data_IF_875497221100
#
_entry.id   IF_875497221100
#
_cell.length_a   1.000
_cell.length_b   1.000
_cell.length_c   1.000
_cell.angle_alpha   90.00
_cell.angle_beta   90.00
_cell.angle_gamma   90.00
#
_symmetry.space_group_name_H-M   'P 1'
#
loop_
_entity.id
_entity.type
_entity.pdbx_description
1 polymer ?
#
# COMPACT_ATOMS: atom_id res chain seq x y z
N UNK A 1 -15.30 -8.39 50.37
CA UNK A 1 -14.12 -8.83 50.47
C UNK A 1 -13.73 -8.15 49.09
N UNK A 2 -12.59 -7.09 48.81
CA UNK A 2 -12.10 -7.15 47.40
C UNK A 2 -11.01 -8.15 47.04
N UNK A 3 -11.24 -8.34 46.46
CA UNK A 3 -10.24 -9.41 46.15
C UNK A 3 -9.03 -8.87 45.39
N UNK A 4 -7.98 -8.88 46.50
CA UNK A 4 -6.45 -8.33 46.27
C UNK A 4 -5.89 -9.15 45.50
N UNK A 5 -6.23 -8.64 43.95
CA UNK A 5 -4.91 -8.86 43.22
C UNK A 5 -3.80 -9.08 43.32
N UNK A 6 -2.99 -9.74 44.06
CA UNK A 6 -1.74 -10.50 44.39
C UNK A 6 -1.22 -10.19 42.95
N UNK A 7 -0.66 -9.39 42.28
CA UNK A 7 0.42 -9.07 41.36
C UNK A 7 1.81 -9.32 41.27
N UNK A 8 1.91 -11.12 41.73
CA UNK A 8 2.83 -11.98 42.08
C UNK A 8 3.76 -11.95 40.68
N UNK A 9 4.72 -11.46 40.93
CA UNK A 9 6.10 -11.41 40.22
C UNK A 9 6.93 -12.61 40.14
N UNK A 10 6.26 -13.74 39.48
CA UNK A 10 7.14 -14.88 39.47
C UNK A 10 8.18 -15.16 38.70
N UNK A 11 9.53 -15.25 39.45
CA UNK A 11 10.83 -15.51 38.78
C UNK A 11 10.89 -16.69 37.94
N UNK A 12 12.06 -16.99 37.34
CA UNK A 12 12.55 -18.11 36.44
C UNK A 12 12.78 -19.41 37.16
N UNK A 13 13.14 -19.25 38.28
CA UNK A 13 13.11 -20.42 39.63
C UNK A 13 11.88 -20.85 39.77
N UNK A 14 11.29 -19.77 40.42
CA UNK A 14 10.01 -20.08 40.75
C UNK A 14 9.09 -21.00 39.77
N UNK A 15 9.26 -20.69 38.51
CA UNK A 15 8.66 -21.54 37.49
C UNK A 15 8.90 -22.70 37.48
N UNK A 16 10.30 -23.20 37.65
CA UNK A 16 10.38 -24.66 37.74
C UNK A 16 9.97 -24.95 39.00
N UNK A 17 10.19 -24.65 39.66
CA UNK A 17 9.45 -25.10 41.19
C UNK A 17 7.89 -25.42 41.25
N UNK A 18 7.25 -24.65 40.38
CA UNK A 18 5.97 -24.68 40.34
C UNK A 18 5.41 -26.17 39.29
N UNK A 19 6.39 -25.63 38.59
CA UNK A 19 6.33 -26.95 37.33
C UNK A 19 6.81 -28.05 37.73
N UNK A 20 7.85 -28.17 39.18
CA UNK A 20 7.94 -29.92 39.58
C UNK A 20 6.82 -30.09 40.52
N UNK A 21 6.21 -29.19 41.04
CA UNK A 21 5.14 -29.30 41.96
C UNK A 21 4.28 -30.46 40.42
N UNK A 22 3.74 -29.30 39.89
CA UNK A 22 2.47 -29.42 39.05
C UNK A 22 2.70 -30.92 38.61
N UNK A 23 3.86 -31.21 38.44
CA UNK A 23 4.39 -32.59 37.38
C UNK A 23 4.47 -33.67 38.48
N UNK A 24 4.38 -33.15 39.94
CA UNK A 24 3.86 -34.79 40.78
C UNK A 24 3.00 -35.22 40.93
N UNK A 25 1.85 -34.43 40.30
CA UNK A 25 0.02 -35.19 40.44
C UNK A 25 -0.29 -35.34 39.12
N UNK A 26 -0.95 -36.25 38.50
CA UNK A 26 -1.74 -37.34 37.05
C UNK A 26 -2.04 -36.25 36.67
N UNK A 27 -2.81 -35.17 37.30
CA UNK A 27 -3.69 -34.35 36.97
C UNK A 27 -3.07 -33.02 36.27
N UNK A 28 -1.73 -32.98 36.88
CA UNK A 28 -1.23 -31.49 37.03
C UNK A 28 -0.62 -31.92 35.10
N UNK A 29 0.53 -32.97 35.18
CA UNK A 29 0.84 -33.47 34.13
C UNK A 29 -0.39 -33.61 32.70
N UNK A 30 -1.73 -33.98 33.10
CA UNK A 30 -2.83 -33.98 31.79
C UNK A 30 -2.90 -31.76 31.64
N UNK A 31 -2.98 -31.92 32.64
CA UNK A 31 -2.93 -30.52 32.19
C UNK A 31 -1.93 -29.80 31.57
N UNK A 32 -0.97 -29.73 31.85
CA UNK A 32 0.10 -29.36 31.15
C UNK A 32 0.55 -29.88 30.05
N UNK A 33 0.60 -30.71 29.48
CA UNK A 33 0.10 -31.56 28.05
C UNK A 33 -1.05 -30.92 27.35
N UNK A 34 -2.20 -30.92 27.82
CA UNK A 34 -3.48 -29.98 27.48
C UNK A 34 -3.41 -28.75 27.06
N UNK A 35 -2.37 -28.13 27.94
CA UNK A 35 -1.90 -26.44 27.42
C UNK A 35 -1.11 -26.72 27.14
N UNK A 36 -0.13 -27.16 26.54
CA UNK A 36 0.95 -26.95 25.57
C UNK A 36 0.40 -26.94 23.95
N UNK A 37 -0.60 -28.33 24.40
CA UNK A 37 -1.32 -28.32 22.86
C UNK A 37 -2.31 -27.29 22.02
N UNK A 38 -2.95 -26.42 23.49
CA UNK A 38 -3.41 -25.53 22.98
C UNK A 38 -2.90 -23.90 22.90
N UNK A 39 -1.62 -23.89 23.36
CA UNK A 39 -0.85 -22.59 23.33
C UNK A 39 -0.19 -22.75 21.67
N UNK A 40 0.18 -24.36 21.17
CA UNK A 40 0.55 -24.23 19.88
C UNK A 40 -0.46 -24.24 18.77
N UNK A 41 -1.64 -24.49 19.14
CA UNK A 41 -2.62 -24.35 17.96
C UNK A 41 -3.27 -22.49 18.45
N UNK A 42 -3.05 -21.68 19.49
CA UNK A 42 -3.13 -20.75 19.32
C UNK A 42 -1.82 -19.53 18.71
N UNK A 43 -0.88 -20.03 18.95
CA UNK A 43 0.09 -19.44 17.91
C UNK A 43 -0.03 -19.68 16.20
N UNK A 44 -0.14 -20.81 15.73
CA UNK A 44 -0.64 -21.31 15.19
C UNK A 44 -1.81 -20.36 14.24
N UNK A 45 -2.87 -20.19 14.99
CA UNK A 45 -4.18 -19.22 14.66
C UNK A 45 -3.29 -18.02 14.67
N UNK A 46 -2.62 -17.16 15.55
CA UNK A 46 -2.15 -15.54 15.39
C UNK A 46 -1.17 -16.03 14.27
N UNK A 47 -0.27 -16.96 13.83
CA UNK A 47 0.16 -16.63 12.71
C UNK A 47 -0.41 -16.70 11.18
N UNK A 48 -1.60 -17.89 11.46
CA UNK A 48 -2.48 -17.67 10.12
C UNK A 48 -3.41 -16.49 9.84
N UNK A 49 -3.48 -15.60 10.99
CA UNK A 49 -4.46 -14.21 11.37
C UNK A 49 -2.97 -13.29 10.73
N UNK A 50 -2.14 -13.24 11.22
CA UNK A 50 -0.81 -12.90 11.05
C UNK A 50 -0.48 -12.93 9.06
N UNK A 51 -0.61 -13.89 8.92
CA UNK A 51 -0.40 -14.42 7.10
C UNK A 51 -1.62 -13.81 6.92
N UNK A 52 -2.50 -13.72 7.16
CA UNK A 52 -4.08 -13.60 6.54
C UNK A 52 -4.20 -11.64 6.28
N UNK A 53 -3.89 -11.02 7.14
CA UNK A 53 -3.65 -9.70 7.77
C UNK A 53 -2.56 -9.60 6.43
N UNK A 54 -1.17 -9.93 6.52
CA UNK A 54 -0.20 -9.70 5.15
C UNK A 54 -0.44 -10.39 3.86
N UNK A 55 -1.75 -11.04 3.83
CA UNK A 55 -2.31 -11.61 2.62
C UNK A 55 -3.38 -10.29 1.78
N UNK A 56 -2.82 -9.19 2.55
CA UNK A 56 -3.35 -7.79 2.01
C UNK A 56 -3.74 -8.20 0.52
N UNK A 57 -5.29 -7.41 0.33
CA UNK A 57 -5.22 -7.76 -0.91
C UNK A 57 -4.27 -7.51 -2.35
N UNK A 58 -3.65 -8.27 -2.80
CA UNK A 58 -2.76 -7.29 -4.06
C UNK A 58 -3.09 -6.19 -4.57
N UNK A 59 -2.91 -5.09 -3.94
CA UNK A 59 -2.98 -3.81 -4.96
C UNK A 59 -4.28 -3.59 -5.99
N UNK A 60 -5.70 -3.71 -5.76
CA UNK A 60 -6.40 -4.33 -6.58
C UNK A 60 -6.49 -3.77 -7.80
N UNK A 61 -5.99 -4.49 -8.51
CA UNK A 61 -5.62 -3.75 -9.97
C UNK A 61 -6.28 -2.56 -10.66
N UNK A 62 -7.36 -2.31 -9.66
CA UNK A 62 -7.60 -0.69 -10.18
C UNK A 62 -7.04 0.66 -10.04
N UNK A 63 -6.40 1.00 -9.48
CA UNK A 63 -5.27 2.47 -9.24
C UNK A 63 -4.51 1.99 -10.40
N UNK A 64 -3.92 0.97 -10.77
CA UNK A 64 -3.01 0.81 -11.98
C UNK A 64 -3.84 0.81 -12.91
N UNK A 65 -4.88 0.30 -13.49
CA UNK A 65 -5.23 0.22 -14.52
C UNK A 65 -5.98 1.72 -14.46
N UNK A 66 -6.27 2.38 -13.77
CA UNK A 66 -7.02 3.49 -13.32
C UNK A 66 -5.86 4.51 -14.60
N UNK A 67 -4.62 4.29 -13.65
CA UNK A 67 -3.38 5.56 -14.05
C UNK A 67 -3.12 4.96 -15.45
N UNK A 68 -2.78 3.53 -16.39
CA UNK A 68 -2.38 3.07 -17.30
C UNK A 68 -3.59 3.85 -18.50
N UNK A 69 -5.34 3.71 -18.42
CA UNK A 69 -6.23 4.49 -18.87
C UNK A 69 -5.76 5.90 -18.86
N UNK A 70 -5.68 6.48 -17.95
CA UNK A 70 -5.17 8.09 -18.13
C UNK A 70 -4.22 8.29 -19.23
N UNK A 71 -3.04 7.75 -18.57
CA UNK A 71 -1.44 7.96 -19.73
C UNK A 71 -2.11 7.10 -21.03
N UNK A 72 -2.84 6.31 -21.57
CA UNK A 72 -3.25 6.09 -22.81
C UNK A 72 -4.06 7.37 -23.35
N UNK A 73 -4.92 8.27 -22.71
CA UNK A 73 -5.42 9.56 -23.23
C UNK A 73 -5.11 10.34 -23.32
N UNK A 74 -3.69 10.48 -22.73
CA UNK A 74 -2.92 11.67 -22.75
C UNK A 74 -1.97 11.49 -23.98
N UNK A 75 -1.71 10.25 -24.17
CA UNK A 75 -0.59 10.16 -24.92
C UNK A 75 -1.38 9.90 -26.71
N UNK A 76 -3.06 9.82 -26.19
CA UNK A 76 -3.72 10.01 -27.83
C UNK A 76 -3.76 11.58 -28.16
N UNK A 77 -4.24 12.34 -27.03
CA UNK A 77 -4.01 14.14 -26.86
C UNK A 77 -2.79 14.44 -27.63
N UNK A 78 -1.63 13.85 -27.07
CA UNK A 78 -0.16 14.47 -27.99
C UNK A 78 -0.07 13.75 -29.37
N UNK A 79 -0.95 12.78 -30.09
CA UNK A 79 -0.56 12.31 -31.00
C UNK A 79 -1.53 12.81 -31.88
N UNK A 80 -2.62 13.08 -31.26
CA UNK A 80 -3.54 13.84 -32.38
C UNK A 80 -3.17 15.30 -32.21
N UNK A 81 -2.46 15.75 -31.46
CA UNK A 81 -2.37 17.50 -31.46
C UNK A 81 -0.75 17.29 -32.78
N UNK A 82 -0.15 16.59 -32.32
CA UNK A 82 0.98 16.46 -33.16
C UNK A 82 0.36 16.14 -34.58
N UNK A 83 -0.32 15.79 -35.07
CA UNK A 83 -1.02 15.30 -36.38
C UNK A 83 -1.10 16.83 -36.40
N UNK A 84 -1.96 17.12 -36.48
CA UNK A 84 -2.74 18.95 -36.16
C UNK A 84 -2.01 19.45 -36.96
N UNK A 85 -1.15 19.44 -35.85
CA UNK A 85 0.39 20.28 -36.14
C UNK A 85 1.13 20.09 -37.10
N UNK A 86 1.30 18.80 -37.52
CA UNK A 86 1.89 18.20 -39.11
C UNK A 86 0.76 18.89 -40.15
N UNK A 87 -0.45 18.98 -40.13
CA UNK A 87 -1.46 18.87 -41.20
C UNK A 87 -1.30 20.66 -41.56
N UNK A 88 -0.85 21.53 -40.87
CA UNK A 88 -0.73 22.63 -40.27
C UNK A 88 0.45 23.41 -41.56
N UNK A 89 0.12 24.31 -42.68
CA UNK A 89 0.98 24.77 -43.39
C UNK A 89 2.31 25.70 -42.51
N UNK A 90 3.44 24.80 -43.32
CA UNK A 90 4.58 25.59 -42.32
C UNK A 90 5.50 25.99 -43.43
N UNK A 91 6.31 27.13 -43.21
CA UNK A 91 7.14 28.06 -43.72
C UNK A 91 8.49 27.13 -44.31
N UNK A 92 8.66 26.53 -45.31
CA UNK A 92 9.99 25.14 -45.88
C UNK A 92 10.89 26.46 -45.79
N UNK A 93 11.67 26.20 -44.64
CA UNK A 93 13.43 26.86 -45.36
C UNK A 93 13.79 26.77 -46.70
N UNK A 94 13.92 25.75 -47.71
CA UNK A 94 14.24 25.65 -48.46
C UNK A 94 13.43 26.15 -49.58
N UNK A 95 12.38 27.12 -49.59
CA UNK A 95 11.12 27.26 -50.43
C UNK A 95 10.77 27.29 -51.30
N UNK A 96 10.22 25.33 -51.18
CA UNK A 96 9.73 24.92 -52.11
C UNK A 96 7.82 24.64 -51.79
N UNK A 97 7.38 25.26 -50.38
CA UNK A 97 5.88 25.04 -50.28
C UNK A 97 5.93 26.57 -50.77
N UNK A 98 5.02 26.71 -51.98
CA UNK A 98 4.84 27.81 -52.84
C UNK A 98 3.74 28.68 -52.46
N UNK A 99 3.66 29.37 -53.02
CA UNK A 99 1.91 30.80 -53.58
C UNK A 99 1.24 30.81 -52.03
N UNK A 100 1.42 30.64 -51.02
CA UNK A 100 1.07 31.36 -49.11
C UNK A 100 1.27 32.34 -49.07
N UNK A 101 0.43 32.99 -48.81
CA UNK A 101 0.63 34.67 -48.42
C UNK A 101 1.42 34.56 -46.93
N UNK A 102 2.04 35.58 -46.57
CA UNK A 102 2.89 35.76 -45.45
C UNK A 102 1.50 35.88 -44.08
N UNK A 103 0.06 36.38 -44.72
CA UNK A 103 -0.60 36.40 -43.61
C UNK A 103 -0.96 34.98 -43.36
N UNK A 104 -1.47 34.05 -44.11
CA UNK A 104 -1.74 32.91 -44.17
C UNK A 104 -0.55 31.68 -43.25
N UNK A 105 0.41 31.93 -43.75
CA UNK A 105 1.70 31.02 -42.90
C UNK A 105 1.46 31.58 -41.35
N UNK A 106 1.41 33.12 -41.12
CA UNK A 106 1.33 33.62 -39.62
C UNK A 106 0.16 32.89 -39.02
N UNK A 107 -1.20 33.01 -39.79
CA UNK A 107 -2.30 32.62 -39.12
C UNK A 107 -1.97 30.58 -39.17
N UNK A 108 -1.87 30.18 -39.65
CA UNK A 108 -0.90 28.83 -39.19
C UNK A 108 -0.09 28.90 -38.49
N UNK A 109 0.74 29.32 -38.07
CA UNK A 109 1.81 29.33 -36.66
C UNK A 109 0.44 30.04 -35.70
N UNK A 110 0.03 30.46 -35.65
CA UNK A 110 -0.97 31.30 -34.22
C UNK A 110 -1.71 29.81 -33.96
N UNK A 111 -2.67 28.81 -35.02
CA UNK A 111 -3.04 27.95 -35.27
C UNK A 111 -2.36 26.81 -34.21
N UNK A 112 -1.00 26.98 -35.09
CA UNK A 112 -0.29 25.87 -34.04
C UNK A 112 0.18 25.93 -33.09
N UNK A 113 0.06 27.42 -32.72
CA UNK A 113 0.76 27.69 -30.89
C UNK A 113 -0.81 27.38 -30.17
N UNK A 114 -1.79 27.93 -30.60
CA UNK A 114 -3.27 27.62 -29.47
C UNK A 114 -3.29 26.38 -29.33
N UNK A 115 -3.10 25.18 -30.96
CA UNK A 115 -3.29 23.62 -30.55
C UNK A 115 -2.23 23.37 -29.49
N UNK A 116 -0.81 23.42 -29.69
CA UNK A 116 -0.09 23.32 -28.47
C UNK A 116 -0.16 23.98 -27.35
N UNK A 117 -0.83 25.04 -26.82
CA UNK A 117 -1.28 25.25 -25.37
C UNK A 117 -2.35 24.59 -25.12
N UNK A 118 -3.04 24.48 -25.96
CA UNK A 118 -4.43 23.48 -25.42
C UNK A 118 -4.54 22.33 -25.34
N UNK A 119 -3.30 21.57 -25.86
CA UNK A 119 -2.67 20.13 -25.19
C UNK A 119 -2.24 20.33 -23.96
N UNK A 120 -1.34 21.24 -24.12
CA UNK A 120 -0.14 21.99 -22.10
C UNK A 120 -1.42 21.63 -21.15
N UNK A 121 -2.33 22.54 -21.29
CA UNK A 121 -3.27 22.83 -20.18
C UNK A 121 -4.04 21.73 -20.08
N UNK A 122 -4.58 20.81 -21.42
CA UNK A 122 -5.29 19.45 -20.50
C UNK A 122 -4.47 18.70 -20.08
N UNK A 123 -3.02 18.35 -20.12
CA UNK A 123 -1.82 17.86 -19.75
C UNK A 123 -1.86 17.76 -18.57
N UNK A 124 -1.33 19.13 -18.49
CA UNK A 124 -1.24 19.76 -16.74
C UNK A 124 -2.54 19.56 -15.85
N UNK A 125 -3.71 19.92 -16.35
CA UNK A 125 -5.03 19.66 -15.39
C UNK A 125 -4.91 17.86 -15.17
N UNK A 126 -4.92 17.06 -16.22
CA UNK A 126 -5.17 15.42 -15.97
C UNK A 126 -3.65 15.10 -14.83
N UNK A 127 -2.78 15.73 -15.43
CA UNK A 127 -1.56 15.72 -14.50
C UNK A 127 -1.69 15.63 -13.00
N UNK A 128 -2.11 16.55 -12.45
CA UNK A 128 -2.66 17.20 -11.43
C UNK A 128 -3.92 16.47 -11.07
N UNK A 129 -5.17 16.18 -11.57
CA UNK A 129 -5.81 15.30 -10.79
C UNK A 129 -5.27 13.65 -10.70
N UNK A 130 -4.53 13.22 -11.15
CA UNK A 130 -3.53 12.30 -10.95
C UNK A 130 -2.76 11.99 -9.69
N UNK A 131 -2.52 13.06 -9.36
CA UNK A 131 -1.68 13.64 -8.30
C UNK A 131 -2.51 13.76 -7.36
N UNK A 132 -3.74 13.92 -7.57
CA UNK A 132 -4.39 14.82 -6.10
C UNK A 132 -4.71 13.19 -5.50
N UNK A 133 -5.14 12.15 -6.50
CA UNK A 133 -5.76 11.02 -6.33
C UNK A 133 -4.74 10.11 -5.43
N UNK A 134 -3.30 10.31 -6.26
CA UNK A 134 -2.26 9.43 -5.43
C UNK A 134 -2.00 10.00 -3.48
N UNK A 135 -2.56 11.25 -3.90
CA UNK A 135 -2.28 11.93 -2.28
C UNK A 135 -3.74 11.62 -1.42
N UNK A 136 -4.79 11.33 -2.48
CA UNK A 136 -5.69 10.78 -1.78
C UNK A 136 -5.90 9.41 -0.79
N UNK A 137 -5.15 9.02 -1.81
CA UNK A 137 -4.31 7.28 -1.48
C UNK A 137 -3.82 6.98 -0.08
N UNK A 138 -2.78 7.76 -0.63
CA UNK A 138 -1.52 7.85 0.94
C UNK A 138 -1.80 8.07 2.20
N UNK A 139 -3.11 8.93 2.43
CA UNK A 139 -3.78 9.72 3.28
C UNK A 139 -4.43 8.25 3.57
N UNK A 140 -5.27 8.12 3.14
CA UNK A 140 -5.85 6.89 3.20
C UNK A 140 -5.00 5.54 4.24
N UNK A 141 -3.74 5.26 3.32
CA UNK A 141 -3.45 3.90 3.60
C UNK A 141 -2.64 4.57 5.03
N UNK A 142 -2.45 5.71 5.40
CA UNK A 142 -1.85 6.43 6.57
C UNK A 142 -2.60 6.16 7.90
N UNK A 143 -3.69 6.62 7.54
CA UNK A 143 -5.15 6.88 8.20
C UNK A 143 -5.69 5.10 8.81
N UNK A 144 -5.38 4.07 7.54
CA UNK A 144 -5.44 2.67 7.97
C UNK A 144 -4.35 1.84 9.35
N UNK A 145 -3.71 2.49 9.60
CA UNK A 145 -2.25 1.97 10.18
C UNK A 145 -2.29 2.73 11.45
N UNK A 146 -3.26 3.34 12.05
CA UNK A 146 -3.43 4.30 13.32
C UNK A 146 -3.87 3.51 14.29
N UNK A 147 -4.74 2.46 14.06
CA UNK A 147 -5.71 1.48 14.53
C UNK A 147 -5.44 0.00 14.99
N UNK A 148 -4.26 -0.31 14.97
CA UNK A 148 -4.62 -1.77 15.13
C UNK A 148 -4.87 -1.63 17.19
N UNK A 149 -5.21 -2.68 16.95
CA UNK A 149 -5.82 -3.19 18.96
C UNK A 149 -4.74 -3.59 19.47
N UNK A 150 -3.53 -3.54 19.34
CA UNK A 150 -2.20 -3.57 19.75
C UNK A 150 -1.59 -2.87 20.43
N UNK A 151 -2.07 -1.44 20.35
CA UNK A 151 -1.36 -0.18 21.28
C UNK A 151 -1.73 -0.54 23.06
N UNK A 152 -1.09 -1.11 23.54
CA UNK A 152 -1.70 -2.12 24.93
C UNK A 152 -0.92 -2.74 25.66
N UNK A 153 -0.40 -3.49 24.91
CA UNK A 153 0.58 -4.59 25.81
C UNK A 153 1.96 -4.94 25.71
N UNK A 154 2.40 -4.51 26.77
CA UNK A 154 3.90 -4.50 26.66
C UNK A 154 4.73 -6.23 26.41
N UNK A 155 5.66 -6.06 24.96
CA UNK A 155 5.99 -7.49 24.96
C UNK A 155 6.96 -7.98 26.19
N UNK A 156 6.03 -8.82 26.30
CA UNK A 156 6.35 -9.73 28.05
C UNK A 156 6.93 -10.88 26.77
N UNK A 157 8.56 -10.43 27.37
CA UNK A 157 9.54 -11.57 27.33
C UNK A 157 9.50 -12.68 26.35
N UNK A 158 10.12 -12.99 24.99
CA UNK A 158 9.62 -14.07 24.11
C UNK A 158 10.55 -14.85 25.07
N UNK A 159 10.41 -15.88 25.64
CA UNK A 159 11.17 -17.00 26.73
C UNK A 159 11.70 -18.11 25.51
N UNK A 160 12.95 -17.84 25.36
CA UNK A 160 13.49 -18.79 24.33
C UNK A 160 12.98 -20.37 25.32
N UNK A 161 12.33 -21.06 23.95
CA UNK A 161 11.22 -22.52 24.49
C UNK A 161 12.41 -23.26 24.80
N UNK A 162 11.79 -24.12 26.13
CA UNK A 162 12.83 -25.09 26.66
C UNK A 162 12.25 -26.34 26.20
N UNK A 163 12.87 -27.26 25.35
CA UNK A 163 12.16 -28.76 24.59
C UNK A 163 11.69 -29.48 25.91
N UNK A 164 10.42 -29.69 25.32
CA UNK A 164 9.55 -30.72 25.90
C UNK A 164 9.55 -31.72 24.38
N UNK A 165 10.80 -31.93 24.58
CA UNK A 165 11.24 -34.02 24.35
C UNK A 165 12.22 -34.80 25.13
N UNK A 166 10.30 -35.86 25.42
CA UNK A 166 10.91 -37.19 26.01
C UNK A 166 9.16 -37.44 26.09
#
# INVERSE_FOLDING_TARGET
MPDEETNVTFGDLDFDTIEAAVMETVRGRWFLKEYARRNRNADTQAILEAVDRLREPALDGAPLAHLKAELQEMAAAIRQTKEAIRSLPMADPDGSSGNMSEAELQAAAEQRIRQMIRTFLYLESHINDMLALCVAEADRKDGSSGAGPFEGEKAQHLHPHPAFLM
#
